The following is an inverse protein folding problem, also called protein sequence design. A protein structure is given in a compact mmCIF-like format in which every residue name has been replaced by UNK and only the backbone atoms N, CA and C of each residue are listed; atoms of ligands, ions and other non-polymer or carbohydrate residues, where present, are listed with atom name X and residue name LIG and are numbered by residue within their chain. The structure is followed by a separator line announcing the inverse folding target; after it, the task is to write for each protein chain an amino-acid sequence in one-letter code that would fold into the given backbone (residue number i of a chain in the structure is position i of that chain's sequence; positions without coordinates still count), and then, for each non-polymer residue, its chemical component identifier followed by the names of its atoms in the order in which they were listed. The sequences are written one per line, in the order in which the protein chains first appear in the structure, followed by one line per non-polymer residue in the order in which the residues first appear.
data_IF_060588746648
#
_entry.id   IF_060588746648
#
_cell.length_a   1.000
_cell.length_b   1.000
_cell.length_c   1.000
_cell.angle_alpha   90.00
_cell.angle_beta   90.00
_cell.angle_gamma   90.00
#
_symmetry.space_group_name_H-M   'P 1'
#
loop_
_entity.id
_entity.type
_entity.pdbx_description
1 polymer ?
#
# COMPACT_ATOMS: atom_id res chain seq x y z
N UNK A 1 -33.47 -23.09 6.71
CA UNK A 1 -32.79 -21.76 5.53
C UNK A 1 -31.86 -21.74 4.88
N UNK A 2 -31.57 -22.10 3.60
CA UNK A 2 -30.51 -21.87 2.68
C UNK A 2 -29.50 -20.85 3.02
N UNK A 3 -28.14 -21.35 3.32
CA UNK A 3 -27.25 -20.61 3.66
C UNK A 3 -26.82 -20.20 2.00
N UNK A 4 -26.97 -19.50 1.86
CA UNK A 4 -26.93 -18.72 -0.07
C UNK A 4 -25.97 -17.92 0.42
N UNK A 5 -24.44 -18.27 -0.80
CA UNK A 5 -23.15 -17.58 -0.36
C UNK A 5 -23.37 -16.80 -1.62
N UNK A 6 -22.66 -15.60 -1.85
CA UNK A 6 -22.00 -14.89 -3.10
C UNK A 6 -20.88 -14.21 -2.70
N UNK A 7 -20.24 -14.71 -4.19
CA UNK A 7 -18.80 -14.37 -4.57
C UNK A 7 -18.42 -13.49 -5.71
N UNK A 8 -19.04 -12.10 -5.90
CA UNK A 8 -18.57 -11.33 -6.66
C UNK A 8 -16.91 -11.36 -6.50
N UNK A 9 -16.72 -10.89 -8.13
CA UNK A 9 -15.66 -10.97 -8.80
C UNK A 9 -14.21 -10.13 -7.92
N UNK A 10 -15.33 -8.88 -7.44
CA UNK A 10 -13.72 -8.21 -6.70
C UNK A 10 -13.13 -9.02 -5.35
N UNK A 11 -13.82 -9.30 -4.81
CA UNK A 11 -14.11 -10.02 -3.43
C UNK A 11 -13.06 -11.38 -3.72
N UNK A 12 -13.37 -12.51 -4.30
CA UNK A 12 -12.88 -13.49 -5.30
C UNK A 12 -11.09 -12.93 -5.69
N UNK A 13 -11.22 -11.58 -6.20
CA UNK A 13 -9.74 -11.37 -6.63
C UNK A 13 -8.93 -10.94 -5.38
N UNK A 14 -9.79 -10.35 -4.48
CA UNK A 14 -9.05 -9.73 -2.93
C UNK A 14 -8.62 -11.03 -2.39
N UNK A 15 -9.66 -11.22 -1.80
CA UNK A 15 -9.52 -13.41 -1.03
C UNK A 15 -8.19 -13.97 -1.43
N UNK A 16 -8.27 -14.19 -3.26
CA UNK A 16 -6.84 -14.37 -3.40
C UNK A 16 -5.82 -13.94 -3.82
N UNK A 17 -5.66 -12.64 -3.20
CA UNK A 17 -4.60 -11.80 -3.03
C UNK A 17 -4.30 -11.64 -1.62
N UNK A 18 -4.99 -12.27 -0.71
CA UNK A 18 -5.11 -11.74 0.80
C UNK A 18 -4.26 -13.47 1.10
N UNK A 19 -4.99 -14.11 0.62
CA UNK A 19 -4.09 -15.60 0.88
C UNK A 19 -2.64 -15.92 0.25
N UNK A 20 -2.40 -15.27 -1.11
CA UNK A 20 -1.41 -15.61 -1.72
C UNK A 20 -0.02 -14.45 -0.68
N UNK A 21 -0.78 -13.16 0.05
CA UNK A 21 0.65 -12.93 0.66
C UNK A 21 0.74 -13.48 1.96
N UNK A 22 -0.35 -13.40 2.68
CA UNK A 22 0.15 -14.81 3.50
C UNK A 22 0.82 -15.61 4.27
N UNK A 23 0.78 -16.66 2.18
CA UNK A 23 2.01 -17.92 1.71
C UNK A 23 3.08 -17.20 1.95
N UNK A 24 3.18 -16.01 1.78
CA UNK A 24 4.81 -15.40 1.35
C UNK A 24 5.14 -14.73 2.62
N UNK A 25 4.49 -14.64 3.76
CA UNK A 25 5.19 -13.94 4.84
C UNK A 25 6.37 -15.28 5.31
N UNK A 26 7.31 -14.38 6.05
CA UNK A 26 8.59 -15.24 6.43
C UNK A 26 8.93 -15.88 5.74
N UNK A 27 9.47 -16.97 5.70
CA UNK A 27 10.20 -18.05 5.32
C UNK A 27 9.12 -19.36 4.63
N UNK A 28 8.84 -19.00 3.38
CA UNK A 28 7.83 -19.38 2.89
C UNK A 28 8.28 -21.24 2.62
N UNK A 29 7.08 -22.19 2.65
CA UNK A 29 7.77 -23.63 2.42
C UNK A 29 7.52 -23.89 0.99
N UNK A 30 8.13 -24.62 0.38
CA UNK A 30 7.88 -25.09 -0.88
C UNK A 30 6.32 -25.63 -1.23
N UNK A 31 5.58 -25.85 -0.51
CA UNK A 31 4.21 -26.21 -0.42
C UNK A 31 3.64 -24.46 -0.89
N UNK A 32 3.85 -23.72 0.50
CA UNK A 32 3.07 -22.56 0.63
C UNK A 32 3.85 -21.61 -0.91
N UNK A 33 4.82 -21.32 -1.17
CA UNK A 33 5.23 -20.90 -2.56
C UNK A 33 4.06 -21.27 -3.71
N UNK A 34 4.04 -22.96 -3.67
CA UNK A 34 3.70 -23.40 -4.76
C UNK A 34 1.60 -22.39 -4.86
N UNK A 35 1.14 -22.99 -4.05
CA UNK A 35 -0.30 -21.97 -3.34
C UNK A 35 -0.22 -20.44 -3.95
N UNK A 36 0.82 -20.12 -3.21
CA UNK A 36 0.50 -18.30 -3.08
C UNK A 36 0.89 -17.98 -4.46
N UNK A 37 1.96 -18.75 -5.81
CA UNK A 37 1.87 -18.69 -7.01
C UNK A 37 0.57 -19.07 -8.35
N UNK A 38 -0.50 -20.05 -7.41
CA UNK A 38 -1.31 -20.54 -7.72
C UNK A 38 -2.27 -19.49 -7.69
N UNK A 39 -2.55 -18.68 -6.53
CA UNK A 39 -3.48 -17.84 -5.82
C UNK A 39 -3.31 -16.07 -6.61
N UNK A 40 -1.75 -16.35 -6.17
CA UNK A 40 -1.16 -15.30 -7.01
C UNK A 40 -1.79 -14.84 -8.60
N UNK A 41 -1.71 -16.20 -9.26
CA UNK A 41 -2.40 -15.96 -10.73
C UNK A 41 -3.98 -15.52 -10.64
N UNK A 42 -4.64 -16.67 -10.04
CA UNK A 42 -6.10 -16.59 -10.05
C UNK A 42 -6.55 -14.92 -9.43
N UNK A 43 -6.31 -14.64 -8.12
CA UNK A 43 -6.19 -12.78 -8.02
C UNK A 43 -6.18 -11.68 -8.96
N UNK A 44 -4.41 -11.65 -9.91
CA UNK A 44 -4.42 -10.96 -10.67
C UNK A 44 -5.10 -11.52 -12.43
N UNK A 45 -5.51 -12.71 -12.67
CA UNK A 45 -6.78 -12.99 -13.44
C UNK A 45 -7.91 -12.11 -13.37
N UNK A 46 -8.85 -12.58 -12.07
CA UNK A 46 -9.56 -11.94 -11.55
C UNK A 46 -10.26 -10.47 -11.48
N UNK A 47 -8.83 -9.97 -10.99
CA UNK A 47 -8.94 -8.31 -10.49
C UNK A 47 -8.85 -7.78 -12.39
N UNK A 48 -8.40 -8.22 -12.85
CA UNK A 48 -7.96 -7.38 -14.11
C UNK A 48 -9.08 -7.36 -14.95
N UNK A 49 -9.86 -8.82 -15.27
CA UNK A 49 -11.28 -9.04 -15.46
C UNK A 49 -12.30 -8.34 -14.65
N UNK A 50 -12.16 -7.47 -13.64
CA UNK A 50 -13.23 -6.99 -12.65
C UNK A 50 -12.89 -5.82 -13.61
N UNK A 51 -11.78 -5.38 -14.23
CA UNK A 51 -11.80 -4.04 -14.11
C UNK A 51 -12.30 -3.54 -15.79
N UNK A 52 -12.44 -4.84 -16.52
CA UNK A 52 -12.76 -5.00 -17.59
C UNK A 52 -14.62 -4.81 -17.70
N UNK A 53 -14.92 -5.88 -16.75
CA UNK A 53 -16.88 -5.17 -16.34
C UNK A 53 -17.02 -4.00 -15.92
N UNK A 54 -16.19 -3.66 -15.06
CA UNK A 54 -16.77 -2.21 -15.02
C UNK A 54 -17.46 -1.41 -16.09
N UNK A 55 -16.54 -1.84 -17.17
CA UNK A 55 -16.88 -1.08 -18.52
C UNK A 55 -17.96 -1.94 -19.22
N UNK A 56 -17.84 -3.16 -19.18
CA UNK A 56 -18.40 -4.03 -20.18
C UNK A 56 -18.52 -5.72 -19.95
N UNK A 57 -19.33 -6.59 -19.62
CA UNK A 57 -18.92 -7.81 -18.28
C UNK A 57 -18.54 -8.84 -19.95
N UNK A 58 -18.97 -7.89 -21.70
CA UNK A 58 -18.86 -8.85 -22.70
C UNK A 58 -17.29 -9.03 -22.89
N UNK A 59 -17.15 -7.67 -22.35
CA UNK A 59 -14.70 -7.90 -22.58
C UNK A 59 -14.32 -8.78 -21.48
N UNK A 60 -15.09 -9.70 -21.51
CA UNK A 60 -14.44 -11.10 -20.67
C UNK A 60 -14.69 -12.29 -21.35
N UNK A 61 -15.56 -12.22 -22.58
CA UNK A 61 -15.61 -13.24 -23.02
C UNK A 61 -14.60 -13.75 -24.42
N UNK A 62 -14.59 -15.10 -24.17
CA UNK A 62 -13.04 -15.63 -25.18
C UNK A 62 -14.16 -15.59 -26.66
N UNK A 63 -13.29 -15.01 -27.21
CA UNK A 63 -13.65 -14.81 -28.79
C UNK A 63 -13.39 -15.79 -29.56
N UNK A 64 -12.49 -16.58 -29.46
CA UNK A 64 -12.24 -17.86 -29.70
C UNK A 64 -13.25 -18.96 -29.59
N UNK A 65 -14.37 -18.50 -29.06
CA UNK A 65 -15.51 -19.49 -28.79
C UNK A 65 -16.56 -19.43 -29.40
N UNK A 66 -16.94 -20.26 -30.40
CA UNK A 66 -18.04 -20.13 -31.31
C UNK A 66 -19.57 -19.71 -30.88
N UNK A 67 -20.04 -19.64 -29.90
CA UNK A 67 -21.03 -19.13 -29.24
C UNK A 67 -20.45 -17.93 -28.33
N UNK A 68 -19.70 -17.21 -28.25
CA UNK A 68 -19.49 -15.66 -27.52
C UNK A 68 -20.56 -14.83 -27.80
N UNK A 69 -20.77 -14.33 -29.45
CA UNK A 69 -22.06 -13.82 -30.09
C UNK A 69 -23.30 -14.35 -29.60
N UNK A 70 -23.50 -15.23 -28.31
CA UNK A 70 -24.52 -15.81 -28.39
C UNK A 70 -25.02 -15.79 -27.11
N UNK A 71 -24.01 -15.29 -26.10
CA UNK A 71 -24.26 -15.46 -24.54
C UNK A 71 -24.81 -14.24 -24.43
N UNK A 72 -25.99 -14.66 -23.36
CA UNK A 72 -26.86 -13.52 -22.88
C UNK A 72 -26.21 -13.20 -21.59
N UNK A 73 -26.90 -12.25 -20.78
CA UNK A 73 -26.43 -11.49 -19.45
C UNK A 73 -27.16 -12.78 -18.45
N UNK A 74 -27.82 -13.34 -18.72
CA UNK A 74 -28.60 -14.19 -18.20
C UNK A 74 -27.62 -15.46 -17.95
N UNK A 75 -26.61 -16.02 -18.67
CA UNK A 75 -25.65 -16.43 -18.98
C UNK A 75 -24.69 -16.25 -18.68
N UNK A 76 -24.49 -14.70 -18.63
CA UNK A 76 -22.92 -13.96 -17.91
C UNK A 76 -23.55 -13.76 -16.18
N UNK A 77 -24.40 -13.80 -15.92
CA UNK A 77 -25.21 -13.97 -14.34
C UNK A 77 -24.88 -15.27 -13.71
N UNK A 78 -25.21 -16.21 -14.82
CA UNK A 78 -25.01 -17.73 -13.96
C UNK A 78 -23.44 -18.03 -14.41
N UNK A 79 -22.73 -17.91 -15.10
CA UNK A 79 -21.56 -17.49 -15.26
C UNK A 79 -21.27 -19.33 -16.16
N UNK A 80 -22.01 -18.99 -16.83
CA UNK A 80 -22.10 -20.15 -18.13
C UNK A 80 -21.57 -19.53 -19.62
N UNK A 81 -20.17 -19.41 -19.20
CA UNK A 81 -19.46 -18.85 -20.73
C UNK A 81 -17.96 -19.05 -19.89
N UNK A 82 -17.36 -18.89 -21.79
CA UNK A 82 -15.50 -19.49 -21.32
C UNK A 82 -15.58 -17.78 -21.58
N UNK A 83 -14.48 -18.04 -20.57
CA UNK A 83 -13.90 -16.37 -20.28
C UNK A 83 -12.37 -16.43 -20.88
N UNK A 84 -11.98 -15.56 -21.12
CA UNK A 84 -10.83 -15.03 -21.13
C UNK A 84 -9.35 -14.98 -20.26
N UNK A 85 -8.37 -15.47 -20.96
CA UNK A 85 -7.22 -15.35 -19.47
C UNK A 85 -6.23 -14.17 -19.39
N UNK A 86 -5.30 -13.71 -18.58
CA UNK A 86 -4.55 -12.94 -18.04
C UNK A 86 -4.01 -11.60 -19.70
N UNK A 87 -3.12 -12.96 -20.62
CA UNK A 87 -2.73 -12.42 -21.92
C UNK A 87 -3.51 -11.43 -22.70
N UNK A 88 -4.88 -12.07 -22.98
CA UNK A 88 -5.84 -11.37 -23.06
C UNK A 88 -6.73 -10.27 -22.61
N UNK A 89 -6.83 -10.40 -21.55
CA UNK A 89 -7.18 -9.15 -20.80
C UNK A 89 -6.36 -8.29 -20.06
N UNK A 90 -5.35 -8.51 -20.50
CA UNK A 90 -4.47 -6.91 -20.90
C UNK A 90 -4.05 -6.05 -21.72
N UNK A 91 -4.22 -6.97 -22.94
CA UNK A 91 -4.73 -6.43 -24.69
C UNK A 91 -6.17 -5.48 -24.65
N UNK A 92 -7.42 -6.02 -24.12
CA UNK A 92 -8.48 -5.37 -23.75
C UNK A 92 -8.55 -4.21 -22.95
N UNK A 93 -7.36 -4.22 -21.88
CA UNK A 93 -7.52 -2.94 -20.90
C UNK A 93 -6.64 -1.96 -21.71
N UNK A 94 -5.81 -2.31 -22.58
CA UNK A 94 -5.36 -1.38 -23.08
C UNK A 94 -6.10 -0.49 -24.31
N UNK A 95 -7.24 -1.14 -24.45
CA UNK A 95 -7.96 -0.56 -25.57
C UNK A 95 -9.28 0.59 -24.54
N UNK A 96 -8.76 0.54 -23.97
CA UNK A 96 -10.05 1.37 -22.35
C UNK A 96 -9.24 3.18 -22.18
N UNK A 97 -9.98 3.77 -22.74
CA UNK A 97 -9.49 5.35 -22.22
C UNK A 97 -8.78 5.39 -20.58
N UNK A 98 -8.01 5.58 -20.23
CA UNK A 98 -7.58 6.26 -18.87
C UNK A 98 -6.92 4.63 -18.41
N UNK A 99 -6.84 3.69 -19.23
CA UNK A 99 -6.09 2.63 -19.10
C UNK A 99 -4.68 2.51 -19.69
N UNK A 100 -3.40 2.60 -18.98
CA UNK A 100 -2.37 2.82 -19.27
C UNK A 100 -1.26 1.54 -18.64
N UNK A 101 -0.52 0.59 -19.13
CA UNK A 101 -0.38 -0.13 -18.30
C UNK A 101 1.14 -0.68 -18.96
N UNK A 102 2.46 -0.46 -18.56
CA UNK A 102 3.37 -0.76 -18.38
C UNK A 102 4.54 -1.41 -19.34
N UNK A 103 5.58 -1.49 -20.00
CA UNK A 103 6.24 -2.79 -20.17
C UNK A 103 6.56 -3.80 -19.28
N UNK A 104 6.65 -3.26 -17.79
CA UNK A 104 6.84 -4.34 -16.65
C UNK A 104 5.85 -4.80 -16.54
N UNK A 105 5.00 -4.01 -16.25
CA UNK A 105 3.59 -4.54 -16.09
C UNK A 105 3.15 -5.92 -16.76
N UNK A 106 3.14 -5.65 -17.96
CA UNK A 106 2.60 -6.86 -18.99
C UNK A 106 4.31 -7.89 -19.06
N UNK A 107 5.45 -7.59 -18.59
CA UNK A 107 6.46 -8.47 -18.53
C UNK A 107 5.84 -9.48 -17.13
N UNK A 108 5.77 -8.68 -15.95
CA UNK A 108 5.36 -9.44 -15.11
C UNK A 108 4.29 -10.38 -15.06
N UNK A 109 2.84 -10.20 -15.54
CA UNK A 109 1.67 -10.83 -15.47
C UNK A 109 2.22 -12.34 -16.85
N UNK A 110 2.61 -12.02 -17.72
CA UNK A 110 3.45 -13.09 -18.75
C UNK A 110 4.05 -14.14 -18.06
N UNK A 111 5.16 -13.12 -17.45
CA UNK A 111 5.98 -13.89 -16.19
C UNK A 111 5.26 -14.96 -15.53
N UNK A 112 4.33 -14.78 -14.59
CA UNK A 112 3.26 -14.79 -13.75
C UNK A 112 2.68 -16.30 -14.64
N UNK A 113 1.93 -16.05 -16.07
CA UNK A 113 1.53 -17.12 -16.76
C UNK A 113 1.97 -18.00 -16.76
N UNK A 114 3.12 -17.92 -17.12
CA UNK A 114 4.53 -19.58 -17.31
C UNK A 114 4.27 -20.15 -15.99
N UNK A 115 4.80 -19.52 -15.25
CA UNK A 115 5.24 -19.59 -13.93
C UNK A 115 3.78 -20.90 -12.94
N UNK A 116 2.94 -19.89 -13.09
CA UNK A 116 1.45 -20.76 -13.20
C UNK A 116 1.86 -22.59 -13.71
N UNK A 117 1.83 -22.09 -15.08
CA UNK A 117 1.27 -23.35 -15.95
C UNK A 117 3.04 -24.45 -15.70
N UNK A 118 4.07 -23.66 -15.39
CA UNK A 118 4.94 -24.60 -15.03
C UNK A 118 5.03 -25.51 -13.73
N UNK A 119 4.53 -24.80 -12.82
CA UNK A 119 4.01 -24.84 -11.52
C UNK A 119 2.83 -26.53 -11.40
N UNK A 120 2.05 -26.19 -11.80
CA UNK A 120 0.89 -27.25 -12.22
C UNK A 120 1.04 -27.93 -13.20
N UNK A 121 1.77 -28.04 -14.16
CA UNK A 121 1.36 -28.89 -15.60
C UNK A 121 2.93 -29.86 -15.69
N UNK A 122 3.91 -29.18 -15.20
CA UNK A 122 5.28 -29.47 -15.64
C UNK A 122 6.32 -29.85 -14.92
N UNK A 123 5.93 -29.82 -13.53
CA UNK A 123 6.93 -29.97 -12.21
C UNK A 123 8.01 -28.92 -12.27
N UNK A 124 8.06 -27.92 -12.14
CA UNK A 124 8.76 -26.99 -12.09
C UNK A 124 10.21 -27.10 -11.08
N UNK A 125 11.30 -27.07 -11.98
CA UNK A 125 12.33 -26.96 -10.73
C UNK A 125 12.71 -25.65 -11.15
N UNK A 126 12.94 -24.89 -9.44
CA UNK A 126 13.64 -23.69 -9.36
C UNK A 126 13.79 -23.95 -7.96
N UNK A 127 14.75 -22.60 -7.53
CA UNK A 127 15.43 -22.18 -6.05
C UNK A 127 13.72 -21.88 -5.68
N UNK A 128 13.44 -21.37 -4.25
CA UNK A 128 12.91 -20.66 -3.66
C UNK A 128 12.99 -19.44 -4.01
N UNK A 129 14.45 -18.49 -3.87
CA UNK A 129 14.09 -17.36 -4.16
C UNK A 129 13.87 -16.59 -5.54
N UNK A 130 13.96 -17.73 -6.12
CA UNK A 130 13.30 -17.41 -7.86
C UNK A 130 12.00 -17.49 -7.72
N UNK A 131 11.30 -18.42 -7.21
CA UNK A 131 9.54 -18.23 -7.21
C UNK A 131 9.20 -17.16 -6.10
N UNK A 132 10.07 -16.59 -5.52
CA UNK A 132 9.30 -15.72 -3.99
C UNK A 132 9.87 -14.24 -5.62
N UNK A 133 11.28 -14.13 -6.24
CA UNK A 133 11.37 -12.95 -7.15
C UNK A 133 10.00 -12.78 -8.54
N UNK A 134 10.35 -13.91 -8.71
CA UNK A 134 8.80 -13.77 -9.29
C UNK A 134 7.48 -13.47 -8.87
N UNK A 135 7.06 -13.93 -7.59
CA UNK A 135 5.78 -13.47 -7.04
C UNK A 135 6.21 -12.44 -6.31
N UNK A 136 7.36 -11.23 -6.05
CA UNK A 136 7.23 -10.23 -5.57
C UNK A 136 6.85 -9.24 -7.12
N UNK A 137 7.41 -9.69 -7.84
CA UNK A 137 7.45 -8.83 -9.38
C UNK A 137 5.38 -8.90 -9.61
N UNK A 138 5.33 -9.74 -9.63
CA UNK A 138 3.39 -9.73 -9.72
C UNK A 138 2.38 -8.96 -8.75
N UNK A 139 3.19 -9.57 -7.73
CA UNK A 139 2.47 -8.38 -6.34
C UNK A 139 2.41 -7.65 -6.93
N UNK A 140 3.92 -6.77 -7.12
CA UNK A 140 4.08 -5.64 -6.85
C UNK A 140 3.45 -4.68 -8.06
N UNK A 141 3.24 -5.61 -9.27
CA UNK A 141 2.27 -5.50 -10.32
C UNK A 141 0.61 -4.94 -10.00
N UNK A 142 0.15 -5.87 -9.64
CA UNK A 142 -0.98 -5.95 -8.67
C UNK A 142 -1.10 -4.96 -8.15
N UNK A 143 -0.75 -4.68 -6.85
CA UNK A 143 -0.98 -3.83 -6.21
C UNK A 143 -0.84 -1.75 -7.14
N UNK A 144 0.13 -2.00 -7.79
CA UNK A 144 0.11 -0.55 -9.16
C UNK A 144 -1.24 -0.63 -9.76
N UNK A 145 -1.36 -2.03 -10.19
CA UNK A 145 -2.86 -1.65 -10.95
C UNK A 145 -4.05 -1.70 -10.31
N UNK A 146 -4.49 -2.13 -8.62
CA UNK A 146 -5.54 -1.91 -7.80
C UNK A 146 -5.28 -0.34 -7.66
N UNK A 147 -4.13 0.14 -7.33
CA UNK A 147 -3.92 1.76 -6.83
C UNK A 147 -4.67 2.46 -8.08
N UNK A 148 -4.13 2.37 -9.40
CA UNK A 148 -4.12 3.26 -10.58
C UNK A 148 -5.54 2.71 -11.26
N UNK A 149 -6.29 1.80 -11.00
CA UNK A 149 -7.09 1.25 -12.16
C UNK A 149 -8.42 0.67 -11.61
N UNK A 150 -8.31 0.09 -10.32
CA UNK A 150 -9.46 -0.13 -9.46
C UNK A 150 -9.82 0.63 -8.56
N UNK A 151 -9.39 1.19 -7.60
CA UNK A 151 -9.39 1.91 -6.28
C UNK A 151 -10.27 3.28 -6.65
N UNK A 152 -9.89 3.96 -7.71
CA UNK A 152 -10.33 5.05 -8.30
C UNK A 152 -12.28 5.18 -7.67
N UNK A 153 -12.43 6.18 -7.53
CA UNK A 153 -14.30 5.76 -7.00
C UNK A 153 -15.07 6.01 -7.85
N UNK A 154 -15.02 6.01 -9.49
CA UNK A 154 -15.87 6.39 -10.70
C UNK A 154 -16.42 5.05 -10.61
N UNK A 155 -15.47 3.72 -10.51
CA UNK A 155 -16.14 2.31 -10.84
C UNK A 155 -16.16 1.62 -9.73
N UNK A 156 -16.29 1.97 -8.44
CA UNK A 156 -16.85 1.23 -7.62
C UNK A 156 -18.42 1.40 -6.91
N UNK A 157 -18.69 -0.07 -6.61
CA UNK A 157 -20.54 0.30 -5.77
C UNK A 157 -19.54 0.36 -4.00
N UNK A 158 -20.74 0.99 -3.28
CA UNK A 158 -20.46 1.05 -1.56
C UNK A 158 -19.71 -0.14 -1.40
N UNK A 159 -20.39 -1.74 -1.95
CA UNK A 159 -19.99 -3.10 -1.44
C UNK A 159 -18.04 -2.95 -2.08
N UNK A 160 -18.42 -3.04 -3.26
CA UNK A 160 -16.66 -2.79 -3.34
C UNK A 160 -15.58 -2.27 -2.76
N UNK A 161 -16.52 -0.79 -2.33
CA UNK A 161 -15.35 -0.24 -1.53
C UNK A 161 -15.27 -0.80 -0.22
N UNK A 162 -16.16 -1.27 0.50
CA UNK A 162 -15.96 -2.11 1.66
C UNK A 162 -15.18 -3.66 1.36
N UNK A 163 -15.32 -4.19 0.43
CA UNK A 163 -14.45 -5.22 0.51
C UNK A 163 -13.29 -5.06 0.13
N UNK A 164 -12.56 -3.75 -0.65
CA UNK A 164 -11.04 -3.00 -0.49
C UNK A 164 -10.75 -2.74 0.80
N UNK A 165 -11.97 -1.67 1.94
CA UNK A 165 -11.85 -1.39 2.94
C UNK A 165 -11.14 -2.57 4.17
N UNK A 166 -11.84 -3.70 4.14
CA UNK A 166 -11.78 -5.14 4.78
C UNK A 166 -9.97 -5.64 4.33
N UNK A 167 -9.66 -5.93 2.73
CA UNK A 167 -8.82 -6.53 2.72
C UNK A 167 -7.58 -6.12 2.73
N UNK A 168 -7.49 -4.83 2.03
CA UNK A 168 -6.35 -3.88 2.07
C UNK A 168 -5.51 -3.64 3.41
N UNK A 169 -6.17 -3.69 4.26
CA UNK A 169 -5.03 -3.30 6.00
C UNK A 169 -4.52 -4.98 5.72
N UNK A 170 -5.26 -6.19 5.72
CA UNK A 170 -4.68 -7.07 5.43
C UNK A 170 -3.18 -7.28 4.86
N UNK A 171 -3.39 -6.77 3.38
CA UNK A 171 -2.51 -7.22 2.86
C UNK A 171 -1.53 -5.94 3.11
N UNK A 172 -1.66 -4.97 3.03
CA UNK A 172 -0.65 -3.90 3.19
C UNK A 172 0.50 -4.85 4.59
N UNK A 173 -0.37 -4.97 5.17
CA UNK A 173 0.62 -5.23 6.61
C UNK A 173 1.12 -6.61 6.49
N UNK A 174 0.84 -7.76 5.58
CA UNK A 174 1.68 -8.76 5.10
C UNK A 174 2.93 -8.25 3.86
N UNK A 175 2.66 -7.09 3.25
CA UNK A 175 3.38 -6.92 2.23
C UNK A 175 4.50 -6.54 2.99
N UNK A 176 4.98 -5.83 4.13
CA UNK A 176 6.14 -5.57 4.67
C UNK A 176 7.02 -6.67 5.35
N UNK A 177 6.74 -7.33 5.34
CA UNK A 177 7.06 -8.76 5.92
C UNK A 177 7.03 -9.72 4.98
N UNK A 178 7.35 -9.46 3.48
CA UNK A 178 7.79 -10.43 1.83
C UNK A 178 9.48 -9.36 2.08
N UNK A 179 10.35 -10.46 2.51
CA UNK A 179 11.62 -10.08 2.23
C UNK A 179 11.75 -9.65 0.95
N UNK A 180 11.47 -10.15 0.25
CA UNK A 180 11.88 -10.44 -1.37
C UNK A 180 11.20 -9.06 -2.21
N UNK A 181 9.97 -9.01 -1.70
CA UNK A 181 9.09 -7.55 -2.19
C UNK A 181 9.51 -6.56 -1.61
N UNK A 182 9.98 -6.43 -0.48
CA UNK A 182 10.67 -5.23 -0.32
C UNK A 182 11.76 -4.87 -0.50
N UNK A 183 12.54 -5.94 -0.44
CA UNK A 183 14.16 -5.56 -1.29
C UNK A 183 13.98 -4.97 -2.90
N UNK A 184 13.19 -5.88 -3.53
CA UNK A 184 12.59 -5.22 -4.60
C UNK A 184 12.00 -3.55 -4.95
N UNK A 185 10.86 -3.74 -3.99
CA UNK A 185 10.64 -2.13 -4.20
C UNK A 185 11.01 -1.15 -3.89
N UNK A 186 11.25 -1.08 -2.78
CA UNK A 186 11.85 -0.02 -2.21
C UNK A 186 13.43 -0.15 -2.79
N UNK A 187 14.38 -0.48 -3.52
CA UNK A 187 15.36 -0.92 -4.76
C UNK A 187 14.93 -0.10 -6.06
N UNK A 188 13.58 0.38 -6.33
CA UNK A 188 12.55 0.54 -7.16
C UNK A 188 12.54 2.38 -6.98
N UNK A 189 11.86 2.38 -5.45
CA UNK A 189 11.54 3.37 -4.47
C UNK A 189 12.60 4.86 -4.20
N UNK A 190 13.77 3.98 -4.10
CA UNK A 190 15.05 5.03 -3.38
C UNK A 190 15.23 6.50 -4.18
N UNK A 191 15.11 6.00 -5.09
CA UNK A 191 15.40 7.87 -5.79
C UNK A 191 14.35 8.83 -5.34
N UNK A 192 13.09 8.41 -5.36
CA UNK A 192 12.09 8.77 -4.97
C UNK A 192 12.12 9.04 -3.56
N UNK A 193 12.32 8.28 -2.59
CA UNK A 193 12.41 8.35 -1.44
C UNK A 193 13.50 8.96 -0.57
N UNK A 194 14.68 8.93 -1.20
CA UNK A 194 15.75 9.50 -0.70
C UNK A 194 15.31 11.52 -1.02
N UNK A 195 14.80 11.47 -1.96
CA UNK A 195 14.22 12.76 -2.46
C UNK A 195 13.46 13.84 -1.73
N UNK A 196 12.71 13.04 -0.83
CA UNK A 196 11.02 13.51 -0.46
C UNK A 196 11.23 13.10 1.37
N UNK A 197 12.05 13.52 2.16
CA UNK A 197 12.03 13.02 3.44
C UNK A 197 11.47 11.96 4.03
N UNK A 198 10.89 11.03 3.33
CA UNK A 198 9.76 9.71 3.20
C UNK A 198 9.84 9.63 4.97
N UNK A 199 8.58 9.85 4.87
CA UNK A 199 7.92 8.47 6.27
C UNK A 199 7.84 7.61 6.54
N UNK A 200 7.73 6.62 7.99
CA UNK A 200 7.25 5.58 8.08
C UNK A 200 6.00 5.28 7.78
N UNK A 201 5.35 3.91 6.90
CA UNK A 201 3.85 3.85 6.83
C UNK A 201 3.42 2.89 7.80
N UNK A 202 2.39 3.12 8.71
CA UNK A 202 1.83 2.82 9.81
C UNK A 202 1.48 0.91 9.17
N UNK A 203 1.24 1.08 7.95
CA UNK A 203 0.26 -0.25 7.25
C UNK A 203 0.95 -0.99 7.21
N UNK A 204 2.12 -0.81 6.21
CA UNK A 204 3.20 -1.77 6.00
C UNK A 204 4.59 -1.72 6.32
N UNK A 205 5.07 -1.01 7.04
CA UNK A 205 6.34 -0.64 8.34
C UNK A 205 7.30 -0.11 7.21
N UNK A 206 7.50 0.39 6.15
CA UNK A 206 8.21 0.68 4.73
C UNK A 206 8.24 2.36 5.21
N UNK A 207 9.78 3.08 5.12
CA UNK A 207 10.00 4.28 5.41
C UNK A 207 9.76 4.98 3.79
N UNK A 208 8.90 5.07 3.35
CA UNK A 208 7.88 5.43 1.79
C UNK A 208 7.09 6.02 1.81
N UNK A 209 6.67 6.34 2.74
CA UNK A 209 5.46 7.56 2.61
C UNK A 209 5.99 9.37 2.40
N UNK A 210 5.03 10.01 1.19
CA UNK A 210 5.42 10.89 0.78
C UNK A 210 4.10 11.98 1.43
N UNK A 211 4.71 12.85 2.08
CA UNK A 211 3.72 13.82 3.23
C UNK A 211 3.16 14.88 1.62
N UNK A 212 4.22 15.45 0.48
CA UNK A 212 3.61 16.04 -0.01
C UNK A 212 2.59 15.64 -1.40
N UNK A 213 1.60 16.32 -2.05
CA UNK A 213 0.91 15.45 -3.05
C UNK A 213 1.68 16.19 -4.01
N UNK A 214 1.99 15.10 -5.29
CA UNK A 214 2.94 15.56 -6.79
C UNK A 214 2.39 16.64 -7.76
N UNK A 215 1.42 17.39 -6.86
CA UNK A 215 0.57 18.37 -7.63
C UNK A 215 1.71 19.74 -7.63
N UNK A 216 2.01 20.37 -8.48
CA UNK A 216 3.40 21.48 -8.39
C UNK A 216 2.23 22.75 -8.35
N UNK A 217 1.60 23.18 -7.60
CA UNK A 217 1.16 24.38 -7.46
C UNK A 217 0.99 24.26 -6.29
N UNK A 218 2.55 25.71 -5.71
CA UNK A 218 2.98 26.52 -4.75
C UNK A 218 1.95 27.44 -4.18
N UNK A 219 0.82 27.37 -4.88
CA UNK A 219 -0.26 28.17 -3.91
C UNK A 219 -1.07 27.65 -2.92
N UNK A 220 -1.31 26.36 -3.16
CA UNK A 220 -2.42 25.18 -1.60
C UNK A 220 -0.68 25.14 -0.55
N UNK A 221 -1.36 25.35 0.60
CA UNK A 221 -0.50 24.66 1.59
C UNK A 221 -0.45 23.58 2.41
N UNK A 222 0.13 22.55 3.01
CA UNK A 222 -0.10 21.29 3.33
C UNK A 222 -0.71 21.17 3.95
N UNK A 223 -1.76 21.89 4.31
CA UNK A 223 -3.45 21.60 4.60
C UNK A 223 -4.20 21.01 3.60
N UNK A 224 -3.42 20.98 2.05
CA UNK A 224 -4.52 20.40 0.99
C UNK A 224 -3.38 19.14 0.81
N UNK A 225 -2.77 19.01 1.06
CA UNK A 225 -1.36 17.44 1.03
C UNK A 225 -2.63 16.24 1.33
N UNK A 226 -2.03 15.65 0.57
CA UNK A 226 -2.71 13.69 0.12
C UNK A 226 -1.67 12.76 0.82
N UNK A 227 -1.22 12.07 1.99
CA UNK A 227 0.10 11.71 2.23
C UNK A 227 0.02 10.09 1.59
N UNK A 228 0.65 9.53 0.92
CA UNK A 228 0.43 8.36 0.27
C UNK A 228 1.29 7.19 0.83
N UNK A 229 1.96 6.40 0.74
CA UNK A 229 2.80 4.97 1.03
C UNK A 229 2.96 4.81 -0.53
N UNK A 230 4.29 5.15 -0.72
CA UNK A 230 4.73 4.60 -2.33
C UNK A 230 5.23 2.87 -2.12
N UNK A 231 5.07 2.52 -0.92
CA UNK A 231 5.34 1.31 -1.12
C UNK A 231 3.96 0.61 -0.96
N UNK A 232 2.89 0.30 -0.31
CA UNK A 232 1.68 -0.23 -0.37
C UNK A 232 0.71 0.22 -0.25
N UNK A 233 0.96 1.62 -1.32
CA UNK A 233 -0.17 2.47 -1.95
C UNK A 233 -1.31 3.16 -0.82
N UNK A 234 -1.18 2.72 0.30
CA UNK A 234 -2.01 3.34 1.57
C UNK A 234 -2.02 4.86 1.69
N UNK A 235 -3.05 5.77 1.09
CA UNK A 235 -3.28 6.77 1.20
C UNK A 235 -3.91 7.66 2.57
N UNK A 236 -3.89 8.98 2.45
CA UNK A 236 -4.40 9.54 3.84
C UNK A 236 -5.17 10.99 2.92
N UNK A 237 -6.19 11.23 4.16
CA UNK A 237 -6.91 12.16 3.51
C UNK A 237 -6.27 13.69 3.88
N UNK A 238 -5.42 13.65 4.74
CA UNK A 238 -4.45 14.61 5.28
C UNK A 238 -3.71 14.41 5.70
N UNK A 239 -2.78 15.45 6.05
CA UNK A 239 -1.36 15.15 6.85
C UNK A 239 -1.78 14.29 8.99
N UNK A 240 -2.68 15.16 9.10
CA UNK A 240 -3.11 14.43 10.30
C UNK A 240 -3.83 13.95 10.52
N UNK A 241 -4.38 12.93 9.55
CA UNK A 241 -5.22 11.26 9.75
C UNK A 241 -3.69 10.91 9.47
N UNK A 242 -2.85 10.98 8.61
CA UNK A 242 -1.36 10.12 8.65
C UNK A 242 -0.81 9.90 9.77
N UNK A 243 -0.65 11.46 10.92
CA UNK A 243 0.10 11.41 12.34
C UNK A 243 -1.04 10.40 12.81
N UNK A 244 -2.24 10.72 12.55
CA UNK A 244 -3.48 9.31 14.15
C UNK A 244 -2.90 8.24 13.55
N UNK A 245 -3.36 7.85 12.33
CA UNK A 245 -2.63 6.59 11.89
C UNK A 245 -1.31 6.16 12.42
N UNK A 246 -0.33 6.75 12.30
CA UNK A 246 1.49 6.56 12.70
C UNK A 246 1.42 6.70 13.96
N UNK A 247 0.51 7.13 14.89
CA UNK A 247 1.04 7.55 16.21
C UNK A 247 0.24 6.29 16.97
N UNK A 248 -1.01 6.04 16.29
CA UNK A 248 -1.84 4.92 17.14
C UNK A 248 -1.63 3.62 16.79
N UNK A 249 -1.25 3.60 15.40
CA UNK A 249 -1.13 2.09 14.68
C UNK A 249 0.37 1.47 14.87
N UNK A 250 1.43 2.27 14.32
CA UNK A 250 2.73 2.65 14.27
C UNK A 250 3.50 2.54 15.93
N UNK A 251 3.50 3.51 16.58
CA UNK A 251 3.77 3.40 17.99
C UNK A 251 2.94 3.05 19.07
N UNK A 252 1.54 2.81 18.82
CA UNK A 252 0.59 2.26 19.71
C UNK A 252 0.45 3.14 20.39
N UNK A 253 0.35 4.44 20.22
CA UNK A 253 -0.05 6.25 21.43
C UNK A 253 -1.42 6.20 20.81
N UNK A 254 -2.38 6.04 21.61
CA UNK A 254 -3.64 6.78 21.57
C UNK A 254 -4.26 7.75 22.03
N UNK A 255 -4.79 8.95 21.39
CA UNK A 255 -5.13 10.16 22.09
C UNK A 255 -6.40 9.92 23.18
N UNK A 256 -7.20 8.67 22.30
CA UNK A 256 -8.23 7.97 23.88
C UNK A 256 -8.17 7.99 24.94
N UNK A 257 -6.35 7.51 25.23
CA UNK A 257 -5.68 7.03 26.05
C UNK A 257 -5.33 8.19 27.39
N UNK A 258 -5.06 9.31 25.91
CA UNK A 258 -4.63 10.10 26.51
C UNK A 258 -5.50 11.02 27.86
N UNK A 259 -6.57 11.14 27.27
CA UNK A 259 -7.60 11.92 27.21
C UNK A 259 -8.75 11.42 28.43
N UNK A 260 -8.75 9.78 28.90
CA UNK A 260 -9.43 9.62 29.51
C UNK A 260 -7.97 8.72 30.81
N UNK A 261 -6.93 8.38 30.70
CA UNK A 261 -6.24 7.87 31.77
C UNK A 261 -5.30 8.70 32.08
N UNK A 262 -5.18 10.39 31.32
CA UNK A 262 -4.34 11.35 31.76
C UNK A 262 -2.91 10.98 31.37
N UNK A 263 -2.89 10.14 30.17
CA UNK A 263 -1.48 9.98 29.70
C UNK A 263 -1.12 11.47 28.23
N UNK A 264 0.13 10.95 28.21
CA UNK A 264 0.45 12.34 27.53
C UNK A 264 -0.28 12.19 25.73
N UNK A 265 -0.18 13.25 25.79
CA UNK A 265 -0.77 13.36 23.88
C UNK A 265 0.42 12.81 23.27
N UNK A 266 -0.34 11.94 22.02
CA UNK A 266 0.95 11.23 20.94
C UNK A 266 1.77 12.29 19.99
N UNK A 267 0.72 13.72 20.32
CA UNK A 267 1.75 14.48 19.26
C UNK A 267 1.81 16.15 20.63
N UNK A 268 2.58 16.66 19.80
CA UNK A 268 3.44 18.06 20.86
C UNK A 268 3.02 19.23 19.98
N UNK A 269 3.10 20.16 20.34
CA UNK A 269 3.01 21.36 19.53
C UNK A 269 4.39 22.05 19.32
N UNK A 270 4.19 22.22 17.75
CA UNK A 270 5.84 22.17 17.21
C UNK A 270 6.18 24.39 17.82
N UNK A 271 7.22 24.13 17.83
CA UNK A 271 7.24 25.81 18.31
C UNK A 271 7.71 26.50 16.66
N UNK A 272 7.87 25.69 15.53
CA UNK A 272 8.35 26.64 14.36
C UNK A 272 7.27 26.84 13.78
N UNK A 273 5.91 26.23 13.46
CA UNK A 273 4.82 26.34 12.84
C UNK A 273 3.50 26.49 13.58
N UNK A 274 4.06 26.59 14.98
CA UNK A 274 1.83 25.82 15.97
C UNK A 274 1.75 25.03 15.79
N UNK A 275 1.67 24.17 15.46
CA UNK A 275 0.88 23.29 15.09
C UNK A 275 1.55 21.77 15.95
N UNK A 276 -0.13 21.37 16.06
CA UNK A 276 0.37 20.35 16.86
C UNK A 276 0.31 18.53 16.53
N UNK A 277 1.73 18.62 15.60
CA UNK A 277 1.86 17.50 14.89
C UNK A 277 3.59 17.49 14.84
N UNK A 278 4.18 17.54 15.94
CA UNK A 278 5.32 17.16 16.19
C UNK A 278 5.10 15.62 16.98
N UNK A 279 5.83 14.72 16.89
CA UNK A 279 6.16 13.09 16.89
C UNK A 279 7.24 12.56 17.12
N UNK A 280 7.35 12.40 18.61
CA UNK A 280 8.93 11.88 19.09
C UNK A 280 9.42 9.91 18.65
N UNK A 281 10.11 9.98 18.09
CA UNK A 281 10.50 9.03 17.32
C UNK A 281 11.75 8.54 17.07
N UNK A 282 12.14 6.79 17.42
CA UNK A 282 13.71 6.62 16.23
C UNK A 282 13.64 7.05 14.82
N UNK A 283 14.48 7.71 14.09
CA UNK A 283 14.35 7.70 12.89
C UNK A 283 14.21 6.95 11.80
N UNK A 284 14.98 5.52 12.58
CA UNK A 284 15.88 4.75 11.95
C UNK A 284 15.00 3.35 12.04
N UNK A 285 13.86 3.62 12.90
CA UNK A 285 12.98 2.25 13.01
C UNK A 285 11.86 3.13 13.09
N UNK A 286 11.49 3.92 13.24
CA UNK A 286 10.19 4.70 12.76
C UNK A 286 9.70 4.04 14.49
N UNK A 287 10.04 3.81 15.35
CA UNK A 287 9.63 3.20 16.70
C UNK A 287 9.62 3.98 17.66
N UNK A 288 9.32 3.99 18.93
CA UNK A 288 9.75 4.10 20.22
C UNK A 288 11.30 4.09 20.30
N UNK A 289 11.91 4.73 20.55
CA UNK A 289 13.53 4.35 21.24
C UNK A 289 14.26 5.29 22.41
N UNK A 290 15.15 5.24 22.84
CA UNK A 290 16.03 5.51 24.27
C UNK A 290 15.98 7.18 23.62
N UNK A 291 16.32 7.39 22.31
CA UNK A 291 16.86 8.55 22.41
C UNK A 291 16.09 8.86 20.96
N UNK A 292 15.13 9.18 21.11
CA UNK A 292 13.87 9.82 19.52
C UNK A 292 13.98 10.93 19.32
N UNK A 293 14.57 11.13 17.87
CA UNK A 293 13.81 12.52 17.46
C UNK A 293 12.73 12.65 17.65
N UNK A 294 12.73 14.37 17.28
CA UNK A 294 11.23 15.12 16.96
C UNK A 294 11.01 15.63 15.92
N UNK A 295 9.55 14.75 15.20
CA UNK A 295 9.63 15.61 13.83
C UNK A 295 8.65 16.26 13.77
N UNK A 296 8.13 17.55 13.02
CA UNK A 296 7.20 17.97 13.05
C UNK A 296 6.17 17.26 11.26
N UNK A 297 5.45 16.98 11.41
CA UNK A 297 4.93 16.29 10.45
C UNK A 297 4.23 17.27 9.43
N UNK A 298 4.30 18.79 9.75
CA UNK A 298 3.17 19.68 9.17
C UNK A 298 4.22 20.40 8.50
N UNK A 299 5.47 21.01 8.80
CA UNK A 299 6.88 22.23 8.93
C UNK A 299 7.54 20.99 8.03
N UNK A 300 8.22 20.05 8.76
CA UNK A 300 9.18 19.14 8.68
C UNK A 300 10.28 19.48 9.42
N UNK A 301 10.51 20.37 10.05
CA UNK A 301 11.62 20.44 11.17
C UNK A 301 11.74 19.51 11.72
N UNK A 302 13.11 19.17 12.53
CA UNK A 302 13.66 17.72 12.97
C UNK A 302 14.03 18.51 14.73
N UNK A 303 13.70 17.93 15.61
CA UNK A 303 14.60 18.01 17.19
C UNK A 303 15.07 16.92 17.30
N UNK A 304 16.45 17.38 18.10
CA UNK A 304 17.13 16.03 18.51
C UNK A 304 17.04 16.43 20.14
N UNK A 305 16.60 17.14 21.15
CA UNK A 305 16.60 17.51 22.45
C UNK A 305 15.68 18.12 22.86
N UNK A 306 15.71 18.45 23.87
CA UNK A 306 14.65 19.80 24.83
C UNK A 306 15.28 20.43 25.59
N UNK A 307 14.81 21.14 25.28
CA UNK A 307 15.47 22.79 26.53
C UNK A 307 15.48 22.44 28.18
N UNK A 308 16.42 22.04 29.11
CA UNK A 308 16.54 21.85 29.89
C UNK A 308 15.60 22.72 31.18
N UNK A 309 15.44 24.05 30.71
CA UNK A 309 14.44 24.95 31.55
C UNK A 309 12.74 24.59 31.48
N UNK A 310 12.31 24.66 29.63
CA UNK A 310 10.73 24.96 29.68
C UNK A 310 10.60 23.43 28.93
N UNK A 311 11.71 22.78 28.52
CA UNK A 311 11.11 21.51 27.78
C UNK A 311 10.71 21.71 26.57
N UNK A 312 10.78 22.39 26.20
CA UNK A 312 10.43 22.89 25.00
C UNK A 312 11.09 21.95 23.97
N UNK A 313 10.67 21.78 22.69
CA UNK A 313 11.84 21.20 21.66
C UNK A 313 12.51 22.04 20.62
N UNK A 314 14.02 21.39 21.07
CA UNK A 314 15.16 22.09 20.60
C UNK A 314 15.80 21.23 19.23
N UNK A 315 16.49 21.96 18.57
CA UNK A 315 17.93 21.17 17.50
C UNK A 315 19.07 22.20 18.16
N UNK A 316 19.78 20.87 18.80
CA UNK A 316 21.15 21.08 19.39
C UNK A 316 21.94 20.53 18.32
N UNK A 317 23.28 21.51 18.14
CA UNK A 317 23.68 20.91 16.78
C UNK A 317 25.03 20.60 17.94
N UNK A 318 25.70 19.30 18.15
CA UNK A 318 26.41 18.67 18.08
C UNK A 318 27.95 19.31 18.84
N UNK A 319 27.84 20.70 18.69
CA UNK A 319 29.18 21.41 18.92
C UNK A 319 28.51 22.86 19.43
N UNK A 320 27.45 22.70 19.90
CA UNK A 320 26.63 23.80 20.53
C UNK A 320 26.66 23.69 22.82
N UNK A 321 27.55 24.38 23.00
CA UNK A 321 27.37 24.55 24.38
C UNK A 321 26.02 24.86 25.07
N UNK A 322 25.27 25.45 24.32
CA UNK A 322 24.28 26.57 24.73
C UNK A 322 22.74 25.33 24.55
N UNK A 323 22.56 24.60 25.36
CA UNK A 323 21.61 23.47 25.76
C UNK A 323 19.95 24.40 25.64
N UNK A 324 20.04 25.71 26.02
CA UNK A 324 18.46 26.17 26.12
C UNK A 324 17.76 26.82 24.75
N UNK A 325 16.92 26.78 24.44
CA UNK A 325 15.64 27.41 23.71
C UNK A 325 16.24 28.76 23.57
N UNK A 326 15.47 29.62 22.41
CA UNK A 326 15.69 30.97 22.60
C UNK A 326 15.17 31.43 23.52
N UNK A 327 13.78 31.74 23.58
CA UNK A 327 12.91 31.75 24.59
C UNK A 327 13.58 31.63 25.81
N UNK A 328 14.39 31.00 26.59
CA UNK A 328 14.91 30.64 27.74
C UNK A 328 16.29 31.48 27.88
N UNK A 329 16.74 32.08 27.04
CA UNK A 329 18.15 32.59 26.66
C UNK A 329 18.05 34.22 26.64
N UNK A 330 16.61 34.48 25.78
CA UNK A 330 16.23 35.67 26.32
C UNK A 330 15.58 36.45 27.51
N UNK A 331 15.15 35.40 28.53
CA UNK A 331 14.98 36.18 29.84
C UNK A 331 16.19 35.10 30.71
N UNK A 332 17.27 35.13 30.40
CA UNK A 332 18.56 35.55 31.45
C UNK A 332 18.98 37.03 31.62
#
# INVERSE_FOLDING_TARGET
MSRDVDFPPLENGMDYLVDAVHRLVATPSPKDLKYAVLHLHAGVEVLLKYRLICEDWRLILDDKDDKSADVTEEDYEAGRFRSIGIGKALKRLQTLDGVTLTSGQKTAAAALDRFRNQLQHHGLTSTAEAVEAQAAKALGFILDFIDSHITPETHLTDVDEQVLDEAMPDIRGALGTINALVNQRMQHLRSVVDLASAAWCPDCDQPAVLLESQHTDQSHGPEDDHPRCAFCTARWDSRADYVDDFTSIKLGLSHYHAAHDGADSPTEHCPECGKDMLVWFDPDTGELGPDPNGRCFFCECEFNDRCPRCNAPVNNPADDETMLCYDCLDDL
#
